data_IF_129611991868
#
_entry.id   IF_129611991868
#
_cell.length_a   1.000
_cell.length_b   1.000
_cell.length_c   1.000
_cell.angle_alpha   90.00
_cell.angle_beta   90.00
_cell.angle_gamma   90.00
#
_symmetry.space_group_name_H-M   'P 1'
#
loop_
_entity.id
_entity.type
_entity.pdbx_description
1 polymer ?
#
# COMPACT_ATOMS: atom_id res chain seq x y z
N UNK A 1 8.09 -16.29 -19.59
CA UNK A 1 9.44 -16.08 -18.15
C UNK A 1 9.03 -15.01 -17.37
N UNK A 2 7.74 -14.03 -17.01
CA UNK A 2 7.94 -13.20 -16.34
C UNK A 2 6.51 -13.91 -15.41
N UNK A 3 5.51 -14.46 -15.79
CA UNK A 3 4.62 -16.22 -15.49
C UNK A 3 5.08 -16.73 -14.27
N UNK A 4 6.71 -17.20 -15.01
CA UNK A 4 7.22 -18.49 -14.77
C UNK A 4 8.28 -18.15 -13.18
N UNK A 5 8.77 -16.82 -13.25
CA UNK A 5 9.97 -15.91 -12.36
C UNK A 5 8.86 -15.57 -11.02
N UNK A 6 7.45 -14.95 -11.63
CA UNK A 6 6.75 -14.15 -10.68
C UNK A 6 5.94 -14.65 -10.27
N UNK A 7 4.84 -15.79 -11.06
CA UNK A 7 3.75 -16.37 -11.25
C UNK A 7 3.84 -17.44 -10.34
N UNK A 8 4.86 -18.20 -10.72
CA UNK A 8 5.01 -19.59 -9.79
C UNK A 8 6.70 -19.84 -8.76
N UNK A 9 6.94 -18.82 -8.85
CA UNK A 9 8.06 -17.99 -7.91
C UNK A 9 8.87 -19.15 -8.19
N UNK A 10 9.04 -19.71 -9.35
CA UNK A 10 10.59 -20.17 -10.01
C UNK A 10 12.22 -19.35 -10.06
N UNK A 11 12.92 -20.16 -9.72
CA UNK A 11 14.13 -19.68 -9.66
C UNK A 11 14.85 -19.24 -10.71
N UNK A 12 15.51 -18.65 -11.46
CA UNK A 12 16.38 -17.56 -12.39
C UNK A 12 16.87 -19.09 -12.80
N UNK A 13 17.54 -20.27 -12.57
CA UNK A 13 17.65 -21.22 -12.75
C UNK A 13 16.52 -22.47 -13.46
N UNK A 14 15.60 -22.24 -12.75
CA UNK A 14 14.58 -23.33 -13.03
C UNK A 14 13.89 -22.30 -14.46
N UNK A 15 13.91 -21.28 -14.36
CA UNK A 15 13.40 -20.63 -15.62
C UNK A 15 13.90 -20.82 -16.73
N UNK A 16 15.27 -20.61 -16.77
CA UNK A 16 16.18 -21.10 -18.07
C UNK A 16 16.26 -22.42 -18.30
N UNK A 17 16.44 -23.74 -17.45
CA UNK A 17 16.09 -25.27 -17.46
C UNK A 17 14.56 -25.02 -18.39
N UNK A 18 13.35 -23.99 -17.87
CA UNK A 18 12.51 -24.74 -18.73
C UNK A 18 12.62 -23.94 -20.04
N UNK A 19 12.95 -23.01 -20.45
CA UNK A 19 12.83 -22.30 -21.83
C UNK A 19 14.23 -22.76 -22.51
N UNK A 20 15.08 -23.47 -21.83
CA UNK A 20 16.26 -24.17 -22.37
C UNK A 20 15.11 -25.75 -23.24
N UNK A 21 14.50 -26.18 -22.65
CA UNK A 21 13.44 -27.29 -23.19
C UNK A 21 12.83 -27.07 -24.49
N UNK A 22 12.26 -25.67 -24.77
CA UNK A 22 11.42 -24.63 -25.50
C UNK A 22 12.45 -24.31 -26.39
N UNK A 23 13.34 -23.73 -26.29
CA UNK A 23 13.81 -22.97 -27.54
C UNK A 23 15.95 -23.40 -27.03
N UNK A 24 16.61 -22.48 -28.04
CA UNK A 24 18.09 -22.59 -27.71
C UNK A 24 18.82 -22.23 -26.09
N UNK A 25 19.95 -23.13 -25.89
CA UNK A 25 19.84 -23.01 -24.06
C UNK A 25 20.08 -21.55 -23.90
N UNK A 26 19.39 -21.38 -22.96
CA UNK A 26 19.70 -19.69 -22.21
C UNK A 26 20.40 -19.87 -20.81
N UNK A 27 20.98 -18.63 -20.34
CA UNK A 27 21.65 -18.91 -18.82
C UNK A 27 20.62 -18.19 -18.27
N UNK A 28 20.63 -18.19 -16.91
CA UNK A 28 19.73 -17.16 -15.98
C UNK A 28 20.49 -15.97 -15.59
N UNK A 29 21.19 -15.33 -16.00
CA UNK A 29 21.82 -14.26 -15.79
C UNK A 29 21.41 -13.55 -17.26
N UNK A 30 21.39 -14.34 -18.41
CA UNK A 30 20.43 -14.01 -19.40
C UNK A 30 18.93 -14.00 -19.22
N UNK A 31 18.63 -14.30 -18.47
CA UNK A 31 16.91 -14.55 -18.25
C UNK A 31 16.85 -13.42 -17.13
N UNK A 32 17.71 -13.19 -16.32
CA UNK A 32 17.79 -11.80 -15.42
C UNK A 32 17.60 -10.35 -16.26
N UNK A 33 18.52 -10.35 -17.08
CA UNK A 33 18.48 -8.70 -18.53
C UNK A 33 17.42 -8.92 -18.61
N UNK A 34 16.80 -10.12 -19.41
CA UNK A 34 15.37 -9.86 -19.91
C UNK A 34 14.03 -9.37 -19.20
N UNK A 35 14.21 -10.26 -18.02
CA UNK A 35 13.15 -9.92 -16.94
C UNK A 35 13.01 -8.36 -16.51
N UNK A 36 14.46 -8.02 -16.15
CA UNK A 36 14.69 -6.38 -15.90
C UNK A 36 14.25 -5.43 -17.26
N UNK A 37 15.08 -6.11 -18.37
CA UNK A 37 13.95 -5.19 -19.58
C UNK A 37 12.64 -5.31 -19.73
N UNK A 38 11.58 -6.02 -18.68
CA UNK A 38 10.44 -6.30 -18.94
C UNK A 38 9.64 -4.88 -18.25
N UNK A 39 10.24 -4.04 -17.36
CA UNK A 39 9.53 -2.97 -16.99
C UNK A 39 8.40 -2.52 -17.88
N UNK A 40 8.67 -1.75 -19.18
CA UNK A 40 7.96 -1.00 -19.99
C UNK A 40 6.81 -1.99 -19.90
N UNK A 41 6.82 -3.03 -20.26
CA UNK A 41 6.16 -4.21 -20.72
C UNK A 41 5.09 -4.82 -19.44
N UNK A 42 5.22 -4.33 -18.58
CA UNK A 42 4.35 -4.40 -17.30
C UNK A 42 3.70 -3.45 -17.01
N UNK A 43 4.19 -2.19 -17.22
CA UNK A 43 4.03 -1.14 -17.03
C UNK A 43 2.50 -1.26 -17.62
N UNK A 44 3.22 -1.11 -18.81
CA UNK A 44 1.41 -1.01 -20.02
C UNK A 44 0.34 -2.39 -20.05
N UNK A 45 1.29 -3.52 -19.63
CA UNK A 45 -0.18 -4.43 -19.38
C UNK A 45 -0.95 -3.85 -18.15
N UNK A 46 -0.25 -3.30 -17.11
CA UNK A 46 -1.24 -3.10 -16.18
C UNK A 46 -1.84 -2.00 -15.90
N UNK A 47 -1.50 -0.99 -17.34
CA UNK A 47 -2.65 0.36 -17.91
C UNK A 47 -3.69 -0.59 -18.27
N UNK A 48 -3.49 -1.51 -19.01
CA UNK A 48 -4.75 -2.40 -19.80
C UNK A 48 -5.70 -3.07 -19.11
N UNK A 49 -4.58 -3.81 -17.74
CA UNK A 49 -5.58 -4.48 -16.89
C UNK A 49 -6.29 -3.65 -15.48
N UNK A 50 -5.86 -2.30 -15.61
CA UNK A 50 -6.62 -1.48 -14.15
C UNK A 50 -7.54 -0.39 -14.97
N UNK A 51 -8.85 -0.59 -14.19
CA UNK A 51 -9.73 0.60 -14.87
C UNK A 51 -9.17 1.78 -15.47
N UNK A 52 -9.04 2.57 -16.75
CA UNK A 52 -8.63 3.68 -16.89
C UNK A 52 -8.92 4.56 -15.70
N UNK A 53 -7.63 5.16 -15.17
CA UNK A 53 -7.86 6.20 -14.18
C UNK A 53 -8.42 7.57 -14.95
N UNK A 54 -9.63 8.42 -14.60
CA UNK A 54 -10.31 9.29 -15.09
C UNK A 54 -9.41 10.34 -14.61
N UNK A 55 -8.44 10.60 -14.93
CA UNK A 55 -7.62 11.83 -14.64
C UNK A 55 -8.18 13.58 -14.82
N UNK A 56 -9.25 13.43 -15.10
CA UNK A 56 -9.84 14.64 -15.36
C UNK A 56 -10.28 14.65 -13.94
N UNK A 57 -10.74 14.16 -12.80
CA UNK A 57 -11.41 13.75 -11.67
C UNK A 57 -10.70 13.68 -10.88
N UNK A 58 -9.04 13.63 -11.05
CA UNK A 58 -8.61 13.47 -9.86
C UNK A 58 -8.26 15.43 -9.27
N UNK A 59 -8.12 15.45 -8.35
CA UNK A 59 -7.91 16.97 -7.92
C UNK A 59 -6.17 17.38 -8.05
N UNK A 60 -6.41 18.37 -8.67
CA UNK A 60 -5.18 19.30 -9.16
C UNK A 60 -4.30 19.50 -7.75
N UNK A 61 -2.91 19.05 -8.03
CA UNK A 61 -1.84 19.12 -7.16
C UNK A 61 -1.97 18.30 -6.21
N UNK A 62 -2.69 17.28 -6.43
CA UNK A 62 -2.95 16.17 -5.43
C UNK A 62 -1.77 14.76 -6.07
N UNK A 63 -0.80 14.30 -5.23
CA UNK A 63 -0.28 12.77 -5.73
C UNK A 63 -0.32 11.73 -5.14
N UNK A 64 -0.76 10.56 -5.32
CA UNK A 64 -1.34 9.26 -4.79
C UNK A 64 -0.36 8.59 -4.83
N UNK A 65 0.05 8.41 -3.65
CA UNK A 65 1.18 7.00 -3.59
C UNK A 65 0.52 6.06 -2.71
N UNK A 66 0.74 4.97 -2.95
CA UNK A 66 0.47 3.88 -2.25
C UNK A 66 1.98 3.06 -1.44
N UNK A 67 1.68 2.73 -0.31
CA UNK A 67 2.92 2.33 0.63
C UNK A 67 2.29 0.88 0.97
N UNK A 68 3.40 0.21 0.95
CA UNK A 68 3.37 -1.13 1.66
C UNK A 68 4.40 -1.66 2.04
N UNK A 69 4.17 -2.75 3.14
CA UNK A 69 5.40 -3.11 3.74
C UNK A 69 5.49 -4.92 3.91
N UNK A 70 6.73 -5.23 3.47
CA UNK A 70 7.10 -6.60 3.76
C UNK A 70 8.34 -6.98 4.34
N UNK A 71 7.92 -7.86 5.01
CA UNK A 71 8.95 -8.99 5.78
C UNK A 71 9.41 -9.72 4.94
N UNK A 72 10.93 -10.19 5.47
CA UNK A 72 11.70 -11.06 4.04
C UNK A 72 12.82 -11.95 5.19
N UNK A 73 12.60 -13.34 4.51
CA UNK A 73 13.44 -13.96 5.81
C UNK A 73 14.40 -14.63 5.08
N UNK A 74 15.98 -14.57 5.41
CA UNK A 74 16.98 -15.29 4.47
C UNK A 74 16.72 -16.66 4.81
N UNK A 75 17.54 -17.68 3.83
CA UNK A 75 17.47 -18.99 4.17
C UNK A 75 17.73 -19.89 5.34
N UNK A 76 17.71 -20.03 6.23
CA UNK A 76 17.24 -20.88 7.44
C UNK A 76 17.05 -19.83 8.97
N UNK A 77 16.71 -18.82 8.19
CA UNK A 77 16.17 -17.72 9.43
C UNK A 77 15.01 -18.25 10.18
N UNK A 78 14.34 -17.81 11.84
CA UNK A 78 13.43 -18.51 12.17
C UNK A 78 12.20 -17.43 12.66
N UNK A 79 13.02 -15.66 12.03
CA UNK A 79 12.32 -15.09 11.86
C UNK A 79 12.49 -13.77 11.03
N UNK A 80 11.92 -12.52 11.24
CA UNK A 80 12.44 -11.26 10.16
C UNK A 80 13.81 -11.27 10.01
N UNK A 81 14.82 -10.73 8.82
CA UNK A 81 15.68 -10.71 9.14
C UNK A 81 15.72 -9.40 8.39
N UNK A 82 15.10 -8.76 7.39
CA UNK A 82 15.03 -7.72 6.45
C UNK A 82 13.16 -7.29 6.49
N UNK A 83 13.18 -5.92 6.47
CA UNK A 83 12.02 -5.53 6.24
C UNK A 83 12.16 -4.65 4.81
N UNK A 84 11.56 -5.34 3.81
CA UNK A 84 10.96 -4.21 2.17
C UNK A 84 9.85 -3.30 2.17
N UNK A 85 10.02 -1.90 2.42
CA UNK A 85 9.21 -0.94 2.49
C UNK A 85 9.24 -0.29 1.33
N UNK A 86 8.11 -0.35 0.19
CA UNK A 86 7.94 -0.05 -1.44
C UNK A 86 6.73 0.94 -0.77
N UNK A 87 7.27 2.16 -1.80
CA UNK A 87 6.24 3.21 -2.41
C UNK A 87 5.65 3.29 -3.82
N UNK A 88 4.82 3.64 -4.30
CA UNK A 88 4.09 3.17 -5.91
C UNK A 88 3.43 4.55 -6.17
N UNK A 89 3.80 5.31 -7.14
CA UNK A 89 2.74 6.47 -7.64
C UNK A 89 1.50 5.60 -8.50
N UNK A 90 0.47 5.92 -8.18
CA UNK A 90 -0.88 5.46 -8.58
C UNK A 90 -1.18 5.54 -9.93
N UNK A 91 -0.58 6.60 -10.40
CA UNK A 91 -0.78 7.38 -11.64
C UNK A 91 0.25 6.78 -12.55
N UNK A 92 1.89 6.94 -12.36
CA UNK A 92 2.31 6.81 -13.23
C UNK A 92 3.45 5.18 -13.28
N UNK A 93 2.29 4.43 -12.17
CA UNK A 93 2.64 3.07 -11.74
C UNK A 93 4.40 3.18 -11.54
N UNK A 94 5.14 4.11 -11.14
CA UNK A 94 6.43 3.92 -10.75
C UNK A 94 6.81 3.93 -9.40
N UNK A 95 8.29 2.87 -9.07
CA UNK A 95 8.12 3.03 -7.86
C UNK A 95 9.28 4.09 -7.26
N UNK A 96 8.49 4.90 -6.16
CA UNK A 96 8.63 6.45 -5.99
C UNK A 96 9.84 6.24 -4.85
N UNK A 97 9.70 4.72 -4.05
CA UNK A 97 10.43 4.49 -2.71
C UNK A 97 10.13 3.32 -2.67
N UNK A 98 12.05 3.02 -2.59
CA UNK A 98 11.91 1.68 -2.18
C UNK A 98 13.49 1.21 -0.80
N UNK A 99 13.16 1.11 0.45
CA UNK A 99 14.09 1.10 1.00
C UNK A 99 13.68 -0.18 2.01
N UNK A 100 15.17 -1.39 2.59
CA UNK A 100 15.26 -2.03 3.35
C UNK A 100 15.62 -1.74 4.16
N UNK A 101 15.41 -2.47 5.07
CA UNK A 101 15.83 -1.95 6.76
C UNK A 101 15.69 -3.40 7.03
N UNK A 102 16.77 -3.59 8.29
CA UNK A 102 16.88 -4.89 9.50
C UNK A 102 15.79 -4.53 9.96
N UNK A 103 15.52 -5.71 11.31
CA UNK A 103 14.20 -6.39 11.81
C UNK A 103 14.13 -5.37 12.93
N UNK A 104 14.69 -4.13 13.33
CA UNK A 104 14.86 -3.06 14.22
C UNK A 104 14.68 -2.23 13.89
N UNK A 105 13.87 -2.02 12.68
CA UNK A 105 13.06 -0.91 12.09
C UNK A 105 11.62 -1.67 11.38
N UNK A 106 10.82 -1.36 12.65
CA UNK A 106 9.13 -1.81 12.36
C UNK A 106 8.42 -0.49 11.10
N UNK A 107 7.38 -0.87 10.28
CA UNK A 107 6.34 -0.60 9.72
C UNK A 107 6.14 0.20 10.32
N UNK A 108 6.35 2.01 9.74
CA UNK A 108 5.64 2.89 9.81
C UNK A 108 5.53 4.20 8.92
N UNK A 109 4.37 5.19 8.98
CA UNK A 109 4.49 6.12 7.84
C UNK A 109 5.74 7.27 8.08
N UNK A 110 6.43 7.01 8.92
CA UNK A 110 7.64 7.85 8.94
C UNK A 110 8.49 7.25 8.26
N UNK A 111 9.08 6.24 7.33
CA UNK A 111 9.52 5.60 6.78
C UNK A 111 9.56 6.30 5.40
N UNK A 112 8.55 6.89 4.96
CA UNK A 112 8.55 7.57 3.95
C UNK A 112 8.80 8.73 3.36
N UNK A 113 9.47 9.36 2.61
CA UNK A 113 9.31 10.76 1.93
C UNK A 113 8.26 11.35 1.23
N UNK A 114 7.11 11.60 1.76
CA UNK A 114 5.90 12.28 2.04
C UNK A 114 6.62 14.04 1.80
N UNK A 115 5.73 14.51 0.55
CA UNK A 115 5.84 16.09 0.95
C UNK A 115 4.36 16.83 0.49
N UNK A 116 4.33 18.00 0.59
CA UNK A 116 3.03 18.85 0.57
C UNK A 116 2.51 18.30 -0.58
N UNK A 117 1.36 18.02 -0.32
CA UNK A 117 0.42 17.64 -1.93
C UNK A 117 0.72 15.94 -2.18
N UNK A 118 1.11 15.08 -1.65
CA UNK A 118 1.11 13.75 -1.28
C UNK A 118 -0.30 13.20 -0.58
N UNK A 119 -0.59 12.08 -1.11
CA UNK A 119 -1.66 11.72 -0.45
C UNK A 119 -1.86 10.24 -0.28
N UNK A 120 -1.04 9.53 0.95
CA UNK A 120 -0.53 8.61 1.03
C UNK A 120 -1.54 7.70 1.26
N UNK A 121 -1.55 6.59 0.30
CA UNK A 121 -2.77 5.12 0.67
C UNK A 121 -1.81 4.06 1.36
N UNK A 122 -2.63 3.92 2.20
CA UNK A 122 -1.78 2.34 3.30
C UNK A 122 -2.61 1.59 3.62
N UNK A 123 -2.40 0.73 4.13
CA UNK A 123 -3.15 -0.12 4.57
C UNK A 123 -3.14 -0.26 6.05
N UNK A 124 -3.40 -1.18 7.13
CA UNK A 124 -3.50 -1.41 8.36
C UNK A 124 -2.82 -1.08 9.35
N UNK A 125 -1.99 -1.44 8.81
CA UNK A 125 -0.53 -1.49 9.53
C UNK A 125 0.17 -0.84 9.63
N UNK A 126 -0.10 0.33 8.56
CA UNK A 126 0.79 1.68 8.75
C UNK A 126 -0.46 2.66 9.13
N UNK A 127 -1.72 2.17 9.94
CA UNK A 127 -2.32 3.35 10.56
C UNK A 127 -2.22 3.57 11.90
N UNK A 128 -1.30 4.19 12.05
CA UNK A 128 -0.90 4.81 13.45
C UNK A 128 -1.25 6.07 13.61
N UNK A 129 -2.01 6.52 14.68
CA UNK A 129 -2.59 7.91 14.92
C UNK A 129 -1.34 8.89 14.98
N UNK A 130 -0.10 8.76 15.66
CA UNK A 130 1.48 9.42 15.99
C UNK A 130 1.85 9.59 14.34
N UNK A 131 1.80 8.84 13.71
CA UNK A 131 2.13 8.97 12.45
C UNK A 131 1.85 9.62 11.30
N UNK A 132 0.42 9.27 11.27
CA UNK A 132 -0.46 10.04 10.37
C UNK A 132 -0.67 11.58 10.69
N UNK A 133 -1.33 12.07 12.06
CA UNK A 133 -0.82 13.17 12.67
C UNK A 133 0.50 13.91 11.77
N UNK A 134 1.31 13.67 12.36
CA UNK A 134 2.88 14.19 11.52
C UNK A 134 3.17 14.55 10.47
N UNK A 135 2.83 13.31 9.86
CA UNK A 135 2.05 13.48 7.66
C UNK A 135 1.47 14.31 8.00
N UNK A 136 0.38 14.77 8.54
CA UNK A 136 -0.78 15.47 8.23
C UNK A 136 -0.48 17.14 8.25
N UNK A 137 0.13 16.99 9.41
CA UNK A 137 0.84 18.51 9.96
C UNK A 137 2.10 18.62 8.48
N UNK A 138 2.65 17.90 8.09
CA UNK A 138 3.52 18.09 7.30
C UNK A 138 3.00 18.63 6.02
N UNK A 139 1.13 18.50 5.69
CA UNK A 139 0.92 18.70 4.30
C UNK A 139 0.74 17.40 3.63
N UNK A 140 0.62 16.31 4.24
CA UNK A 140 0.34 15.00 3.70
C UNK A 140 -1.17 14.28 3.77
N UNK A 141 -1.72 14.10 3.29
CA UNK A 141 -3.25 13.88 3.44
C UNK A 141 -3.01 12.08 3.10
N UNK A 142 -3.55 11.57 3.91
CA UNK A 142 -4.01 10.03 4.72
C UNK A 142 -4.81 8.96 3.89
N UNK A 143 -5.15 8.21 3.47
CA UNK A 143 -6.25 7.21 3.21
C UNK A 143 -5.58 5.97 3.80
N UNK A 144 -6.00 5.70 4.67
CA UNK A 144 -5.71 4.74 5.45
C UNK A 144 -6.49 3.38 5.50
N UNK A 145 -6.38 1.85 5.33
CA UNK A 145 -7.44 1.00 6.23
C UNK A 145 -7.65 1.21 7.54
N UNK A 146 -8.48 1.37 8.15
CA UNK A 146 -9.07 1.77 9.39
C UNK A 146 -8.54 0.67 10.18
N UNK A 147 -7.60 0.77 11.82
CA UNK A 147 -7.30 -0.35 12.03
C UNK A 147 -7.53 0.55 13.86
N UNK A 148 -8.90 -0.20 14.40
CA UNK A 148 -9.32 0.39 15.64
C UNK A 148 -8.23 0.21 16.97
N UNK A 149 -7.44 -1.32 16.91
CA UNK A 149 -6.51 -0.76 17.64
C UNK A 149 -5.44 0.42 17.65
N UNK A 150 -5.08 0.65 16.84
CA UNK A 150 -4.25 1.58 16.82
C UNK A 150 -5.22 3.42 16.43
N UNK A 151 -6.15 3.63 16.06
CA UNK A 151 -6.47 4.79 15.43
C UNK A 151 -7.92 4.96 16.33
N UNK A 152 -8.31 5.30 18.13
CA UNK A 152 -9.19 5.60 18.21
C UNK A 152 -9.65 6.62 17.28
N UNK A 153 -11.00 6.57 17.34
CA UNK A 153 -12.09 7.21 16.81
C UNK A 153 -12.88 8.61 17.79
N UNK A 154 -13.11 9.32 17.27
CA UNK A 154 -14.21 10.62 17.94
C UNK A 154 -14.68 11.66 17.09
N UNK A 155 -16.25 11.83 17.84
CA UNK A 155 -17.13 12.88 17.42
C UNK A 155 -16.56 14.54 17.21
N UNK A 156 -16.89 14.93 15.98
CA UNK A 156 -16.52 16.30 16.90
C UNK A 156 -16.68 17.08 17.86
N UNK A 157 -17.28 16.48 19.34
CA UNK A 157 -17.91 17.15 20.37
C UNK A 157 -16.61 16.20 21.25
N UNK A 158 -15.80 15.56 20.76
CA UNK A 158 -14.66 14.96 21.74
C UNK A 158 -15.25 13.60 22.17
N UNK A 159 -16.49 13.00 21.65
CA UNK A 159 -16.90 11.93 22.47
C UNK A 159 -16.64 10.64 21.85
N UNK A 160 -16.24 9.72 22.05
CA UNK A 160 -15.29 8.37 21.46
C UNK A 160 -16.54 7.86 20.72
N UNK A 161 -16.18 7.29 19.12
CA UNK A 161 -16.97 6.76 18.36
C UNK A 161 -17.23 5.34 18.57
N UNK A 162 -18.55 5.10 18.54
CA UNK A 162 -18.75 3.87 19.20
C UNK A 162 -18.80 3.15 17.72
N UNK A 163 -17.75 2.50 17.32
CA UNK A 163 -17.35 2.42 15.43
C UNK A 163 -18.32 0.71 15.85
N UNK A 164 -18.95 -0.19 16.44
CA UNK A 164 -19.44 -1.33 15.97
C UNK A 164 -20.66 -0.79 15.86
N UNK A 165 -21.41 -0.28 17.21
CA UNK A 165 -22.90 0.10 16.61
C UNK A 165 -22.86 1.47 15.49
N UNK A 166 -22.16 2.24 14.92
CA UNK A 166 -22.13 2.66 13.75
C UNK A 166 -22.10 2.16 12.58
N UNK A 167 -20.91 0.79 13.19
CA UNK A 167 -21.09 -0.14 11.42
C UNK A 167 -22.22 -0.88 11.36
N UNK A 168 -23.34 -0.40 12.22
CA UNK A 168 -24.38 -1.81 12.00
C UNK A 168 -25.17 -1.68 10.66
N UNK A 169 -25.53 -2.69 10.13
CA UNK A 169 -26.31 -2.37 8.70
C UNK A 169 -26.72 -1.31 8.53
N UNK A 170 -27.21 -0.30 7.60
CA UNK A 170 -28.16 0.56 7.06
C UNK A 170 -28.42 -0.12 5.54
N UNK A 171 -29.78 -1.11 5.68
CA UNK A 171 -30.25 -2.08 4.02
C UNK A 171 -30.36 -1.54 3.24
N UNK A 172 -29.64 -0.21 3.06
CA UNK A 172 -29.97 0.60 1.78
C UNK A 172 -28.85 1.30 1.10
N UNK A 173 -27.61 1.44 2.12
CA UNK A 173 -26.90 1.76 1.53
C UNK A 173 -25.40 1.21 0.92
N UNK A 174 -24.42 1.88 0.02
CA UNK A 174 -23.84 1.01 -0.29
C UNK A 174 -22.41 1.26 0.41
N UNK A 175 -22.00 2.66 0.88
CA UNK A 175 -21.45 3.13 1.73
C UNK A 175 -22.28 3.97 2.81
N UNK A 176 -21.30 3.96 4.03
CA UNK A 176 -21.47 5.03 4.95
C UNK A 176 -20.15 6.01 5.65
N UNK A 177 -20.84 7.41 5.53
CA UNK A 177 -19.16 7.96 6.01
C UNK A 177 -19.92 8.95 7.46
N UNK A 178 -18.64 9.51 8.15
CA UNK A 178 -18.96 10.65 8.74
C UNK A 178 -17.37 11.09 9.62
N UNK A 179 -17.47 12.50 9.45
CA UNK A 179 -16.54 13.22 9.93
C UNK A 179 -15.86 12.68 11.57
N UNK A 180 -14.84 12.37 11.79
CA UNK A 180 -13.87 12.26 12.80
C UNK A 180 -13.07 12.76 13.47
N UNK A 181 -12.58 13.29 14.57
CA UNK A 181 -11.85 12.87 15.31
C UNK A 181 -10.81 11.91 14.79
N UNK A 182 -9.65 12.17 14.73
CA UNK A 182 -8.92 10.37 15.35
C UNK A 182 -7.20 11.47 15.53
N UNK A 183 -6.88 10.05 16.22
CA UNK A 183 -5.98 10.16 17.24
C UNK A 183 -6.02 9.62 18.80
N UNK A 184 -5.17 9.70 19.73
CA UNK A 184 -4.73 9.27 21.03
C UNK A 184 -5.77 9.91 21.92
N UNK A 185 -6.32 10.14 23.15
CA UNK A 185 -6.82 10.36 23.94
C UNK A 185 -6.75 11.52 24.16
N UNK A 186 -5.31 11.40 24.78
CA UNK A 186 -4.85 12.65 25.43
C UNK A 186 -3.60 13.71 24.30
N UNK A 187 -3.79 13.47 22.93
CA UNK A 187 -2.66 13.83 22.01
C UNK A 187 -4.02 14.66 21.08
N UNK A 188 -3.25 15.71 20.54
CA UNK A 188 -3.47 16.02 19.02
C UNK A 188 -4.38 15.62 18.28
N UNK A 189 -5.45 15.28 17.51
CA UNK A 189 -6.39 14.66 16.90
C UNK A 189 -6.37 15.35 15.22
N UNK A 190 -6.20 14.56 14.36
CA UNK A 190 -6.57 14.79 12.92
C UNK A 190 -8.09 14.66 12.47
N UNK A 191 -8.53 15.84 12.12
CA UNK A 191 -9.71 15.96 11.31
C UNK A 191 -9.41 14.80 9.70
N UNK A 192 -10.71 14.02 9.94
CA UNK A 192 -10.99 13.29 8.89
C UNK A 192 -12.08 12.72 9.02
N UNK A 193 -12.28 11.71 7.66
CA UNK A 193 -13.45 10.52 7.67
C UNK A 193 -13.54 9.36 8.09
N UNK A 194 -14.18 8.59 8.36
CA UNK A 194 -14.14 7.11 8.55
C UNK A 194 -15.64 6.73 7.42
N UNK A 195 -14.96 5.85 6.64
CA UNK A 195 -15.93 5.29 5.39
C UNK A 195 -15.66 4.18 5.63
N UNK A 196 -17.52 3.51 5.72
CA UNK A 196 -17.66 2.14 5.44
C UNK A 196 -18.36 1.68 4.48
N UNK A 197 -17.87 0.66 3.43
CA UNK A 197 -18.13 -0.41 2.20
C UNK A 197 -19.08 -1.26 2.64
N UNK A 198 -20.24 -1.00 2.27
CA UNK A 198 -21.21 -2.01 3.04
C UNK A 198 -20.53 -3.30 1.43
N UNK A 199 -20.35 -4.45 1.50
CA UNK A 199 -20.22 -5.25 0.43
C UNK A 199 -21.52 -6.44 -0.41
N UNK A 200 -22.26 -6.00 -0.87
CA UNK A 200 -23.05 -6.72 -1.24
C UNK A 200 -23.07 -8.77 -1.45
N UNK A 201 -23.33 -9.43 -0.71
CA UNK A 201 -23.00 -10.58 -0.54
C UNK A 201 -23.25 -11.28 -2.37
N UNK A 202 -23.19 -11.17 -2.85
CA UNK A 202 -23.36 -12.43 -4.12
C UNK A 202 -23.67 -13.47 -3.93
#
# INVERSE_FOLDING_TARGET
MVLLYCGLDQSLREVAGHLTLLEERITDEAIRKRLKACEPWVKALLFEMLPSINLENLPDGLRFLVFDGSSIQAPGATGTDYRLHIGIDLVTLEFTHLLVTDKHTGESLKNFPLNQGDVAVVDRGLCHANAILEKTEEGTDVIARYNHASMPLYHDDGIPLDIVNWLKPNDKATYQSCSVLAGAESASKVKGHIIAITRKRS
#
